data_IF_899520800514
#
_entry.id   IF_899520800514
#
_cell.length_a   1.000
_cell.length_b   1.000
_cell.length_c   1.000
_cell.angle_alpha   90.00
_cell.angle_beta   90.00
_cell.angle_gamma   90.00
#
_symmetry.space_group_name_H-M   'P 1'
#
loop_
_entity.id
_entity.type
_entity.pdbx_description
1 polymer ?
#
# COMPACT_ATOMS: atom_id res chain seq x y z
N UNK A 1 0.33 13.25 15.26
CA UNK A 1 -0.19 13.22 14.56
C UNK A 1 -0.07 13.15 13.16
N UNK A 2 0.88 13.66 12.36
CA UNK A 2 1.27 13.51 10.96
C UNK A 2 0.52 12.18 10.00
N UNK A 3 1.17 10.91 10.84
CA UNK A 3 0.64 9.86 10.54
C UNK A 3 -0.75 9.41 10.53
N UNK A 4 -1.42 10.09 11.29
CA UNK A 4 -2.93 9.68 11.67
C UNK A 4 -3.32 10.70 10.46
N UNK A 5 -2.95 11.80 10.00
CA UNK A 5 -3.89 12.42 9.36
C UNK A 5 -3.68 11.95 8.14
N UNK A 6 -2.56 11.35 7.63
CA UNK A 6 -2.13 10.48 6.46
C UNK A 6 -3.27 9.31 6.19
N UNK A 7 -3.17 8.42 7.14
CA UNK A 7 -4.40 7.55 7.43
C UNK A 7 -5.54 7.73 7.39
N UNK A 8 -5.98 8.76 7.73
CA UNK A 8 -7.27 9.46 7.56
C UNK A 8 -7.64 9.82 6.48
N UNK A 9 -6.64 10.57 5.75
CA UNK A 9 -6.86 11.03 4.48
C UNK A 9 -7.33 9.31 3.52
N UNK A 10 -5.84 9.04 3.39
CA UNK A 10 -6.09 7.35 2.92
C UNK A 10 -7.49 7.10 2.67
N UNK A 11 -7.89 7.04 4.55
CA UNK A 11 -9.52 6.30 4.58
C UNK A 11 -10.82 6.99 3.73
N UNK A 12 -10.41 8.10 3.88
CA UNK A 12 -11.30 9.32 3.39
C UNK A 12 -11.55 8.81 1.76
N UNK A 13 -10.19 8.82 1.21
CA UNK A 13 -10.07 8.69 -0.42
C UNK A 13 -10.21 6.94 -0.79
N UNK A 14 -10.12 6.60 -0.19
CA UNK A 14 -10.65 5.14 -0.49
C UNK A 14 -12.21 5.37 -0.22
N UNK A 15 -13.16 5.23 0.92
CA UNK A 15 -14.18 5.41 0.78
C UNK A 15 -15.08 6.43 -0.01
N UNK A 16 -14.49 7.20 -1.01
CA UNK A 16 -14.95 8.03 -2.43
C UNK A 16 -14.29 7.30 -3.25
N UNK A 17 -13.52 6.79 -3.02
CA UNK A 17 -13.60 6.11 -4.57
C UNK A 17 -13.91 4.53 -4.85
N UNK A 18 -14.45 4.06 -3.46
CA UNK A 18 -15.32 2.82 -3.11
C UNK A 18 -16.96 3.38 -3.80
N UNK A 19 -17.47 4.99 -3.56
CA UNK A 19 -18.59 5.49 -3.64
C UNK A 19 -18.61 5.53 -5.28
N UNK A 20 -17.52 6.06 -5.87
CA UNK A 20 -17.52 5.70 -7.77
C UNK A 20 -17.78 4.44 -7.94
N UNK A 21 -17.06 3.58 -7.66
CA UNK A 21 -16.63 2.22 -8.36
C UNK A 21 -18.04 1.98 -8.05
N UNK A 22 -18.87 1.64 -7.52
CA UNK A 22 -20.21 1.35 -6.78
C UNK A 22 -21.33 2.21 -7.85
N UNK A 23 -21.26 3.44 -7.97
CA UNK A 23 -22.42 4.29 -8.35
C UNK A 23 -21.84 4.47 -9.97
N UNK A 24 -20.63 4.16 -10.72
CA UNK A 24 -20.72 3.56 -11.28
C UNK A 24 -21.63 2.25 -12.11
N UNK A 25 -21.30 0.79 -11.37
CA UNK A 25 -21.56 0.05 -11.70
C UNK A 25 -23.90 0.39 -11.80
N UNK A 26 -23.83 1.01 -11.00
CA UNK A 26 -25.56 1.44 -10.72
C UNK A 26 -25.84 2.32 -11.82
N UNK A 27 -25.04 3.25 -12.52
CA UNK A 27 -25.27 3.70 -13.87
C UNK A 27 -25.16 3.58 -15.13
N UNK A 28 -24.28 2.68 -15.47
CA UNK A 28 -24.43 1.45 -16.22
C UNK A 28 -25.19 0.83 -15.95
N UNK A 29 -25.69 0.32 -15.36
CA UNK A 29 -26.93 -0.85 -15.04
C UNK A 29 -26.74 -2.37 -15.18
N UNK A 30 -25.39 -2.47 -14.81
CA UNK A 30 -24.70 -3.88 -14.69
C UNK A 30 -25.10 -4.12 -13.18
N UNK A 31 -24.66 -5.47 -13.15
CA UNK A 31 -24.90 -6.40 -11.96
C UNK A 31 -23.87 -5.97 -10.79
N UNK A 32 -23.52 -5.28 -9.47
CA UNK A 32 -22.67 -5.23 -8.87
C UNK A 32 -21.84 -6.59 -8.48
N UNK A 33 -20.75 -6.96 -8.50
CA UNK A 33 -19.77 -7.98 -8.12
C UNK A 33 -19.39 -7.46 -6.67
N UNK A 34 -20.41 -7.69 -5.76
CA UNK A 34 -19.86 -7.50 -4.48
C UNK A 34 -18.86 -7.95 -3.72
N UNK A 35 -18.49 -9.06 -4.03
CA UNK A 35 -17.25 -10.16 -3.49
C UNK A 35 -16.26 -9.59 -4.13
N UNK A 36 -15.77 -9.34 -5.42
CA UNK A 36 -14.82 -8.97 -6.58
C UNK A 36 -14.14 -7.28 -5.92
N UNK A 37 -15.27 -6.78 -6.19
CA UNK A 37 -15.39 -4.86 -5.70
C UNK A 37 -14.87 -4.97 -4.12
N UNK A 38 -15.27 -5.47 -3.38
CA UNK A 38 -14.82 -5.89 -1.77
C UNK A 38 -13.38 -5.88 -1.73
N UNK A 39 -13.23 -7.47 -2.55
CA UNK A 39 -11.68 -7.53 -2.14
C UNK A 39 -10.99 -6.93 -2.75
N UNK A 40 -11.12 -6.40 -4.19
CA UNK A 40 -10.17 -5.20 -4.71
C UNK A 40 -10.00 -4.00 -3.67
N UNK A 41 -10.87 -3.41 -3.00
CA UNK A 41 -10.97 -2.27 -2.75
C UNK A 41 -10.12 -2.18 -1.15
N UNK A 42 -10.49 -3.91 -0.50
CA UNK A 42 -9.77 -4.02 0.86
C UNK A 42 -8.15 -4.09 0.21
N UNK A 43 -7.74 -4.84 -0.80
CA UNK A 43 -6.38 -4.91 -1.32
C UNK A 43 -5.81 -3.62 -1.37
N UNK A 44 -6.28 -2.52 -2.14
CA UNK A 44 -5.75 -1.56 -2.33
C UNK A 44 -5.88 -0.45 -1.39
N UNK A 45 -6.70 -0.69 -0.33
CA UNK A 45 -6.74 0.16 1.08
C UNK A 45 -5.80 -0.44 2.04
N UNK A 46 -5.56 -1.91 2.33
CA UNK A 46 -4.39 -2.24 2.86
C UNK A 46 -2.50 -1.69 2.75
N UNK A 47 -2.69 -1.71 0.93
CA UNK A 47 -1.69 -1.40 0.21
C UNK A 47 -1.00 0.22 0.27
N UNK A 48 -1.97 1.11 0.60
CA UNK A 48 -1.66 2.17 0.40
C UNK A 48 -1.46 2.43 2.19
N UNK A 49 -2.00 1.64 3.08
CA UNK A 49 -1.74 1.43 4.65
C UNK A 49 0.33 1.51 4.66
N UNK A 50 0.30 -0.13 3.63
CA UNK A 50 1.39 -0.45 4.07
C UNK A 50 2.91 0.52 3.16
N UNK A 51 2.12 1.16 2.04
CA UNK A 51 3.20 2.35 1.51
C UNK A 51 3.00 3.51 2.56
N UNK A 52 2.27 4.12 3.14
CA UNK A 52 2.53 5.13 4.05
C UNK A 52 3.31 4.55 4.85
N UNK A 53 3.24 3.51 5.64
CA UNK A 53 4.35 3.52 6.53
C UNK A 53 5.82 3.49 6.21
N UNK A 54 6.04 2.29 5.15
CA UNK A 54 7.13 2.46 4.21
C UNK A 54 7.28 4.40 4.38
N UNK A 55 7.21 4.74 3.70
CA UNK A 55 7.01 6.13 3.06
C UNK A 55 7.31 7.00 4.80
N UNK A 56 6.56 6.66 5.88
CA UNK A 56 6.96 7.66 6.54
C UNK A 56 8.06 7.29 7.24
N UNK A 57 8.76 6.04 7.33
CA UNK A 57 10.18 5.36 7.60
C UNK A 57 11.13 5.87 6.82
N UNK A 58 10.73 5.90 5.99
CA UNK A 58 11.97 6.46 5.21
C UNK A 58 11.83 8.00 5.36
N UNK A 59 10.95 8.53 5.32
CA UNK A 59 10.99 10.13 5.70
C UNK A 59 11.62 10.73 7.14
N UNK A 60 11.54 10.02 7.91
CA UNK A 60 12.42 10.16 9.08
C UNK A 60 14.08 10.07 8.51
N UNK A 61 14.66 9.56 7.84
CA UNK A 61 15.95 9.57 7.54
C UNK A 61 16.44 10.32 6.21
N UNK A 62 15.13 11.23 5.83
CA UNK A 62 15.47 11.82 4.43
C UNK A 62 15.76 13.45 5.46
N UNK A 63 16.47 13.82 4.47
CA UNK A 63 16.67 15.67 4.74
C UNK A 63 15.87 16.18 3.97
N UNK A 64 15.15 17.68 4.10
CA UNK A 64 14.50 18.37 4.19
C UNK A 64 14.17 18.28 2.73
N UNK A 65 13.76 18.25 1.42
CA UNK A 65 13.48 18.49 -0.28
C UNK A 65 13.41 17.15 -0.36
N UNK A 66 13.39 15.91 -0.34
CA UNK A 66 13.27 14.48 -0.66
C UNK A 66 12.36 13.82 -1.09
N UNK A 67 11.27 14.28 -1.07
CA UNK A 67 9.59 13.96 -1.34
C UNK A 67 9.89 12.80 -2.60
N UNK A 68 10.69 13.32 -3.94
CA UNK A 68 11.05 12.18 -4.73
C UNK A 68 11.38 11.01 -4.53
N UNK A 69 12.00 10.80 -3.39
CA UNK A 69 12.68 9.46 -2.89
C UNK A 69 11.52 8.67 -2.54
N UNK A 70 10.37 8.69 -1.50
CA UNK A 70 9.64 8.10 -1.57
C UNK A 70 8.87 7.73 -2.96
N UNK A 71 8.44 8.34 -3.72
CA UNK A 71 7.65 8.28 -4.98
C UNK A 71 8.44 7.32 -5.81
N UNK A 72 9.85 7.71 -5.54
CA UNK A 72 11.03 6.59 -6.51
C UNK A 72 10.85 5.32 -5.82
N UNK A 73 10.73 4.91 -4.83
CA UNK A 73 10.53 3.40 -4.04
C UNK A 73 9.47 3.10 -4.63
N UNK A 74 8.52 3.66 -4.48
CA UNK A 74 7.45 3.36 -4.57
C UNK A 74 6.68 2.68 -6.46
N UNK A 75 7.28 3.64 -7.06
CA UNK A 75 7.49 3.17 -8.73
C UNK A 75 8.44 1.74 -8.66
N UNK A 76 9.63 2.27 -8.21
CA UNK A 76 10.46 0.75 -7.80
C UNK A 76 10.03 -0.64 -7.96
N UNK A 77 9.38 -0.52 -6.57
CA UNK A 77 8.57 -1.57 -6.10
C UNK A 77 7.05 -2.09 -6.83
N UNK A 78 6.53 -1.21 -7.36
CA UNK A 78 5.80 -1.53 -8.16
C UNK A 78 6.03 -1.70 -9.70
N UNK A 79 7.37 -1.86 -10.18
CA UNK A 79 7.83 -2.53 -11.68
C UNK A 79 8.53 -3.71 -11.02
N UNK A 80 8.86 -3.78 -9.87
CA UNK A 80 9.70 -5.20 -9.53
C UNK A 80 8.39 -6.08 -9.25
N UNK A 81 7.29 -5.64 -8.98
CA UNK A 81 5.82 -6.35 -8.75
C UNK A 81 4.95 -6.53 -9.92
N UNK A 82 5.36 -5.85 -11.00
CA UNK A 82 5.23 -6.15 -13.31
C UNK A 82 6.12 -7.31 -13.26
N UNK A 83 7.81 -7.45 -12.78
CA UNK A 83 8.40 -8.28 -13.53
C UNK A 83 8.00 -9.30 -12.84
N UNK A 84 7.95 -9.69 -11.51
CA UNK A 84 7.11 -10.88 -10.67
C UNK A 84 5.86 -11.77 -11.53
N UNK A 85 5.46 -10.69 -12.37
CA UNK A 85 3.99 -11.27 -13.16
C UNK A 85 4.12 -11.77 -14.02
N UNK A 86 5.29 -11.15 -14.55
CA UNK A 86 5.74 -11.97 -16.01
C UNK A 86 6.65 -12.91 -16.10
N UNK A 87 7.27 -12.81 -15.34
CA UNK A 87 8.83 -13.87 -15.63
C UNK A 87 8.91 -14.58 -14.37
N UNK A 88 8.21 -16.06 -14.37
CA UNK A 88 7.75 -17.20 -13.26
C UNK A 88 9.26 -17.02 -12.16
N UNK A 89 10.52 -17.10 -12.84
CA UNK A 89 11.91 -16.78 -12.48
C UNK A 89 12.06 -15.85 -11.42
N UNK A 90 11.11 -14.79 -11.64
CA UNK A 90 11.08 -13.46 -10.47
C UNK A 90 9.85 -13.33 -9.95
N UNK A 91 9.05 -14.27 -9.83
CA UNK A 91 8.33 -14.83 -8.86
C UNK A 91 8.30 -14.45 -7.27
N UNK A 92 9.66 -14.72 -6.82
CA UNK A 92 10.06 -14.27 -5.67
C UNK A 92 9.83 -12.95 -5.18
N UNK A 93 9.99 -11.85 -6.08
CA UNK A 93 10.27 -10.73 -6.16
C UNK A 93 8.63 -10.47 -5.34
N UNK A 94 7.54 -11.00 -5.87
CA UNK A 94 6.33 -11.06 -5.17
C UNK A 94 6.30 -10.58 -3.35
N UNK A 95 7.40 -11.42 -2.58
CA UNK A 95 7.63 -11.42 -1.32
C UNK A 95 8.35 -10.68 -0.94
N UNK A 96 8.67 -9.38 -1.86
CA UNK A 96 10.04 -8.36 -1.36
C UNK A 96 9.13 -6.93 -1.74
N UNK A 97 8.05 -7.02 -2.06
CA UNK A 97 6.97 -5.56 -2.71
C UNK A 97 5.88 -5.47 -2.03
N UNK A 98 5.22 -4.70 -1.27
CA UNK A 98 3.81 -4.85 -1.00
C UNK A 98 2.58 -5.07 -2.26
N UNK A 99 3.18 -4.94 -3.34
CA UNK A 99 1.85 -5.33 -3.80
C UNK A 99 1.85 -6.86 -4.78
N UNK A 100 2.67 -7.60 -4.21
CA UNK A 100 2.07 -8.93 -4.65
C UNK A 100 1.45 -9.64 -4.45
N UNK A 101 0.10 -9.00 -3.82
CA UNK A 101 -1.63 -9.37 -3.81
C UNK A 101 -2.18 -8.54 -3.85
N UNK A 102 -2.10 -7.56 -5.05
CA UNK A 102 -2.89 -6.18 -4.88
C UNK A 102 -3.09 -6.63 -6.68
N UNK A 103 -2.76 -7.98 -7.16
CA UNK A 103 -3.26 -8.18 -8.73
C UNK A 103 -4.73 -8.55 -8.85
N UNK A 104 -4.96 -7.43 -9.79
CA UNK A 104 -6.61 -8.07 -9.85
C UNK A 104 -6.81 -8.88 -10.84
N UNK A 105 -5.79 -9.30 -11.68
CA UNK A 105 -6.68 -10.65 -12.10
C UNK A 105 -6.69 -11.83 -11.29
N UNK A 106 -5.53 -11.76 -10.45
CA UNK A 106 -5.31 -12.69 -9.42
C UNK A 106 -6.48 -12.46 -8.50
N UNK A 107 -7.28 -11.43 -7.54
CA UNK A 107 -7.88 -11.50 -6.89
C UNK A 107 -9.11 -12.18 -7.44
N UNK A 108 -9.63 -11.72 -8.88
CA UNK A 108 -11.25 -11.93 -9.31
C UNK A 108 -10.90 -13.14 -9.74
N UNK A 109 -10.07 -14.08 -10.68
CA UNK A 109 -9.70 -15.29 -10.93
C UNK A 109 -10.12 -16.10 -9.44
N UNK A 110 -9.09 -16.02 -7.89
CA UNK A 110 -9.15 -16.64 -6.83
C UNK A 110 -10.45 -16.42 -6.30
N UNK A 111 -10.63 -15.33 -5.49
CA UNK A 111 -12.23 -14.70 -4.68
C UNK A 111 -11.73 -14.92 -3.88
N UNK A 112 -9.95 -14.52 -3.57
CA UNK A 112 -9.49 -14.68 -2.14
C UNK A 112 -7.88 -13.33 -2.22
N UNK A 113 -7.50 -12.78 -0.83
CA UNK A 113 -6.21 -12.66 -1.16
C UNK A 113 -6.05 -13.04 -0.40
N UNK A 114 -4.12 -13.21 -0.59
CA UNK A 114 -2.86 -14.09 0.03
C UNK A 114 -2.51 -13.14 1.06
N UNK A 115 -2.51 -13.97 2.56
CA UNK A 115 -2.83 -13.54 3.73
C UNK A 115 -1.91 -13.76 4.02
N UNK A 116 -0.33 -14.50 3.07
CA UNK A 116 0.85 -14.51 3.67
C UNK A 116 1.50 -13.47 3.36
N UNK A 117 1.24 -12.75 1.73
CA UNK A 117 1.59 -11.44 1.00
C UNK A 117 1.11 -10.70 2.01
N UNK A 118 -0.05 -10.48 2.54
CA UNK A 118 -0.38 -9.48 3.35
C UNK A 118 -0.38 -9.26 4.55
N UNK A 119 0.50 -10.36 5.31
CA UNK A 119 1.36 -10.26 6.53
C UNK A 119 2.88 -9.67 6.03
N UNK A 120 3.22 -10.15 4.90
CA UNK A 120 4.61 -9.47 4.77
C UNK A 120 4.70 -7.97 4.27
N UNK A 121 3.46 -7.07 3.87
CA UNK A 121 3.45 -6.04 3.43
C UNK A 121 3.16 -5.23 4.70
N UNK A 122 2.26 -5.51 5.37
CA UNK A 122 1.96 -5.17 6.95
C UNK A 122 3.33 -5.33 7.79
N UNK A 123 4.26 -6.11 7.83
CA UNK A 123 5.14 -6.35 8.29
C UNK A 123 5.94 -4.81 7.67
N UNK A 124 6.19 -4.46 6.62
CA UNK A 124 7.41 -3.95 6.19
C UNK A 124 6.35 -2.28 6.38
N UNK A 125 5.27 -2.27 6.53
CA UNK A 125 4.52 -0.83 6.74
C UNK A 125 5.08 -0.65 8.08
N UNK A 126 4.70 -1.61 9.42
CA UNK A 126 5.22 -1.43 10.26
C UNK A 126 6.88 -1.24 10.92
N UNK A 127 7.41 -2.01 10.57
CA UNK A 127 8.89 -2.18 10.53
C UNK A 127 9.37 -0.51 10.34
N UNK A 128 8.60 0.14 9.14
CA UNK A 128 8.75 1.59 8.50
C UNK A 128 8.21 2.52 9.60
N UNK A 129 7.44 2.63 10.27
CA UNK A 129 6.51 3.38 11.82
C UNK A 129 7.17 3.10 12.39
N UNK A 130 8.09 1.99 12.95
CA UNK A 130 8.62 1.79 14.13
C UNK A 130 9.91 2.47 13.97
N UNK A 131 10.36 2.20 12.48
CA UNK A 131 12.02 3.04 12.53
C UNK A 131 11.46 4.45 12.36
N UNK A 132 10.10 4.91 12.33
CA UNK A 132 10.25 6.68 12.21
C UNK A 132 10.33 6.71 13.57
N UNK A 133 9.49 6.45 14.82
CA UNK A 133 9.54 6.55 15.76
C UNK A 133 10.87 6.59 16.22
N UNK A 134 11.50 5.40 15.94
CA UNK A 134 12.96 5.40 17.32
C UNK A 134 14.23 6.47 16.55
N UNK A 135 13.57 6.79 15.45
CA UNK A 135 14.91 8.32 14.77
C UNK A 135 13.99 9.37 15.55
N UNK A 136 12.81 9.63 15.61
CA UNK A 136 12.77 10.79 16.03
C UNK A 136 12.85 11.06 17.55
N UNK A 137 12.60 10.09 18.17
CA UNK A 137 12.88 9.97 19.72
C UNK A 137 14.48 10.50 20.55
N UNK A 138 15.44 9.96 19.20
CA UNK A 138 16.60 10.01 19.22
C UNK A 138 16.76 11.15 18.92
N UNK A 139 16.30 11.55 18.27
CA UNK A 139 16.63 13.43 17.76
C UNK A 139 16.23 14.75 18.41
N UNK A 140 15.52 14.48 19.39
CA UNK A 140 14.88 15.10 20.14
C UNK A 140 15.78 15.50 21.76
N UNK A 141 16.54 13.97 22.21
CA UNK A 141 17.37 14.01 23.11
C UNK A 141 18.86 15.01 22.67
N UNK A 142 19.38 15.24 21.26
CA UNK A 142 20.34 16.21 21.67
C UNK A 142 20.29 17.38 20.83
N UNK A 143 18.92 18.34 21.07
CA UNK A 143 18.60 19.09 21.12
C UNK A 143 18.35 20.13 22.43
N UNK A 144 18.16 19.37 23.47
CA UNK A 144 17.94 19.98 24.76
C UNK A 144 19.26 20.16 25.84
#
# INVERSE_FOLDING_TARGET
EKLIAVLIQITALNLIIYAISVGSMVIIGEEIPWEEINLLHLAYYLLQIELAGICFGISAFLRKGSTGVGLGIAVMMYFMNLVANIAEVAEFLKYITPFGYCEGADIVSNGYLDGTLIAIGLIFGTVGIVAAYWKYTRKDIHSA
#
